data_IF_308081155889
#
_entry.id   IF_308081155889
#
_cell.length_a   1.000
_cell.length_b   1.000
_cell.length_c   1.000
_cell.angle_alpha   90.00
_cell.angle_beta   90.00
_cell.angle_gamma   90.00
#
_symmetry.space_group_name_H-M   'P 1'
#
loop_
_entity.id
_entity.type
_entity.pdbx_description
1 polymer ?
#
# COMPACT_ATOMS: atom_id res chain seq x y z
N UNK A 1 -11.58 -5.28 -14.63
CA UNK A 1 -12.42 -4.40 -13.76
C UNK A 1 -11.47 -4.29 -12.63
N UNK A 2 -10.18 -3.64 -11.95
CA UNK A 2 -9.39 -3.43 -11.37
C UNK A 2 -9.83 -4.12 -9.80
N UNK A 3 -9.19 -4.81 -9.70
CA UNK A 3 -9.19 -5.30 -8.15
C UNK A 3 -8.07 -4.44 -7.28
N UNK A 4 -8.26 -3.86 -5.72
CA UNK A 4 -7.73 -3.41 -4.71
C UNK A 4 -7.73 -4.61 -3.84
N UNK A 5 -6.82 -4.62 -3.35
CA UNK A 5 -5.93 -4.94 -1.79
C UNK A 5 -6.33 -3.81 -0.44
N UNK A 6 -6.74 -3.71 0.35
CA UNK A 6 -7.00 -3.09 1.59
C UNK A 6 -5.91 -4.00 2.37
N UNK A 7 -4.99 -3.30 3.01
CA UNK A 7 -4.06 -3.99 4.24
C UNK A 7 -4.69 -3.36 5.30
N UNK A 8 -5.14 -3.52 6.72
CA UNK A 8 -5.40 -3.19 7.89
C UNK A 8 -5.07 -3.28 8.71
N UNK A 9 -4.98 -2.31 9.85
CA UNK A 9 -4.28 -2.29 11.16
C UNK A 9 -4.58 -3.41 11.77
N UNK A 10 -5.34 -3.98 11.53
CA UNK A 10 -5.17 -5.27 12.71
C UNK A 10 -5.15 -6.68 11.91
N UNK A 11 -4.43 -6.60 10.66
CA UNK A 11 -3.69 -7.50 10.41
C UNK A 11 -4.59 -8.19 9.46
N UNK A 12 -5.97 -7.74 8.99
CA UNK A 12 -6.52 -8.41 8.24
C UNK A 12 -6.40 -7.48 6.93
N UNK A 13 -6.73 -8.28 5.72
CA UNK A 13 -6.57 -7.82 4.31
C UNK A 13 -8.22 -7.77 3.78
N UNK A 14 -8.77 -7.03 2.78
CA UNK A 14 -10.22 -6.81 2.35
C UNK A 14 -9.83 -6.80 0.97
N UNK A 15 -10.18 -7.82 -0.17
CA UNK A 15 -10.21 -7.54 -1.75
C UNK A 15 -11.41 -6.79 -2.18
N UNK A 16 -11.67 -5.55 -2.72
CA UNK A 16 -12.83 -5.01 -3.29
C UNK A 16 -12.04 -4.86 -4.84
N UNK A 17 -13.28 -5.25 -5.55
CA UNK A 17 -13.63 -4.69 -7.32
C UNK A 17 -13.87 -3.14 -7.36
N UNK A 18 -13.24 -2.58 -7.26
CA UNK A 18 -12.70 -0.95 -7.03
C UNK A 18 -11.86 -0.40 -7.63
N UNK A 19 -11.52 0.65 -8.40
CA UNK A 19 -9.70 1.33 -8.23
C UNK A 19 -9.35 2.13 -7.41
N UNK A 20 -8.44 2.31 -7.78
CA UNK A 20 -7.45 3.08 -6.74
C UNK A 20 -8.18 4.50 -6.42
N UNK A 21 -8.44 5.18 -7.27
CA UNK A 21 -8.93 6.30 -7.42
C UNK A 21 -10.91 6.45 -6.42
N UNK A 22 -11.01 4.92 -7.11
CA UNK A 22 -12.84 5.28 -6.43
C UNK A 22 -12.23 5.06 -5.05
N UNK A 23 -11.45 3.89 -3.92
CA UNK A 23 -11.43 3.91 -2.69
C UNK A 23 -11.11 5.13 -2.38
N UNK A 24 -10.32 5.82 -2.81
CA UNK A 24 -9.35 7.40 -2.25
C UNK A 24 -10.66 8.46 -2.06
N UNK A 25 -11.53 8.63 -3.24
CA UNK A 25 -12.80 9.38 -3.36
C UNK A 25 -13.79 8.91 -2.35
N UNK A 26 -13.91 7.62 -1.79
CA UNK A 26 -14.72 6.94 -0.33
C UNK A 26 -14.01 7.57 0.42
N UNK A 27 -12.61 7.51 0.80
CA UNK A 27 -12.05 7.46 2.32
C UNK A 27 -11.70 8.58 2.25
N UNK A 28 -11.63 9.89 1.31
CA UNK A 28 -11.09 11.33 1.53
C UNK A 28 -12.31 12.10 1.62
N UNK A 29 -12.08 13.46 2.19
CA UNK A 29 -12.80 14.64 1.42
C UNK A 29 -12.39 15.50 0.49
N UNK A 30 -12.56 16.46 0.12
CA UNK A 30 -12.31 17.36 -1.05
C UNK A 30 -10.86 17.74 -0.71
N UNK A 31 -10.24 18.20 0.51
CA UNK A 31 -9.16 18.58 0.86
C UNK A 31 -8.05 17.24 0.86
N UNK A 32 -8.78 16.26 0.42
CA UNK A 32 -7.83 14.85 0.16
C UNK A 32 -8.08 14.08 1.74
N UNK A 33 -8.19 14.76 2.84
CA UNK A 33 -7.97 14.23 4.14
C UNK A 33 -8.99 13.14 4.39
N UNK A 34 -8.69 11.90 5.37
CA UNK A 34 -9.02 10.71 5.49
C UNK A 34 -10.91 11.29 6.17
N UNK A 35 -11.95 10.78 6.05
CA UNK A 35 -12.96 11.08 6.23
C UNK A 35 -12.81 10.22 7.97
N UNK A 36 -13.12 11.32 9.19
CA UNK A 36 -13.49 10.79 10.28
C UNK A 36 -15.03 9.76 10.16
N UNK A 37 -15.82 9.25 9.29
CA UNK A 37 -17.00 8.79 8.83
C UNK A 37 -16.61 7.42 8.21
N UNK A 38 -16.78 6.07 9.03
CA UNK A 38 -17.27 4.84 8.20
C UNK A 38 -17.56 4.66 6.96
N UNK A 39 -16.54 3.99 5.68
CA UNK A 39 -17.06 3.86 4.78
C UNK A 39 -17.33 2.79 4.73
N UNK A 40 -18.52 2.10 3.64
CA UNK A 40 -18.99 1.40 2.88
C UNK A 40 -18.43 0.89 1.98
N UNK A 41 -18.17 -0.63 1.70
CA UNK A 41 -17.01 -0.82 0.98
C UNK A 41 -18.19 -2.78 0.38
N UNK A 42 -17.70 -2.92 -0.52
CA UNK A 42 -18.06 -4.98 -0.77
C UNK A 42 -17.06 -5.04 -1.48
N UNK A 43 -16.67 -6.37 -0.89
CA UNK A 43 -15.64 -7.48 -1.38
C UNK A 43 -16.25 -8.29 -2.46
N UNK A 44 -15.14 -8.67 -2.87
CA UNK A 44 -15.33 -9.33 -3.99
C UNK A 44 -16.27 -10.29 -4.47
N UNK A 45 -17.19 -10.83 -2.96
CA UNK A 45 -17.91 -11.69 -3.08
C UNK A 45 -19.07 -11.29 -3.21
N UNK A 46 -18.97 -9.72 -2.77
CA UNK A 46 -20.50 -9.28 -2.82
C UNK A 46 -21.27 -9.13 -1.07
N UNK A 47 -20.03 -9.17 -0.55
CA UNK A 47 -20.49 -8.68 1.54
C UNK A 47 -20.12 -7.64 1.57
N UNK A 48 -20.78 -6.98 2.10
CA UNK A 48 -20.56 -5.61 2.10
C UNK A 48 -19.76 -5.07 3.71
N UNK A 49 -19.12 -4.07 3.89
CA UNK A 49 -18.38 -3.77 5.59
C UNK A 49 -18.34 -2.60 5.43
N UNK A 50 -18.50 -2.10 7.00
CA UNK A 50 -18.04 -0.52 7.21
C UNK A 50 -16.62 -0.47 7.66
N UNK A 51 -15.91 0.11 6.64
CA UNK A 51 -14.47 0.33 7.28
C UNK A 51 -14.08 1.26 7.38
N UNK A 52 -13.29 1.89 8.92
CA UNK A 52 -13.03 3.17 9.37
C UNK A 52 -11.46 2.99 8.59
N UNK A 53 -11.56 4.68 7.10
CA UNK A 53 -10.67 5.07 6.87
C UNK A 53 -8.91 4.65 7.60
N UNK A 54 -9.44 5.64 8.86
CA UNK A 54 -7.96 5.21 9.46
C UNK A 54 -7.10 4.17 9.54
N UNK A 55 -8.15 2.78 9.45
CA UNK A 55 -7.28 1.47 9.82
C UNK A 55 -6.49 0.76 8.51
N UNK A 56 -6.89 2.05 7.52
CA UNK A 56 -5.90 1.25 6.17
C UNK A 56 -4.61 1.87 6.37
N UNK A 57 -3.42 0.69 5.99
CA UNK A 57 -2.08 1.19 6.07
C UNK A 57 -1.84 1.21 4.62
N UNK A 58 -2.51 0.24 3.67
CA UNK A 58 -1.93 0.02 2.59
C UNK A 58 -2.89 -0.30 1.74
N UNK A 59 -3.14 0.32 0.19
CA UNK A 59 -3.73 -0.11 -1.01
C UNK A 59 -3.02 -0.79 -1.78
N UNK A 60 -3.38 -1.57 -2.34
CA UNK A 60 -2.35 -2.59 -3.77
C UNK A 60 -3.32 -2.64 -4.91
N UNK A 61 -2.84 -2.72 -5.78
CA UNK A 61 -3.79 -2.94 -7.17
C UNK A 61 -3.24 -4.39 -7.81
N UNK A 62 -4.48 -4.90 -7.89
CA UNK A 62 -3.70 -6.19 -8.83
C UNK A 62 -4.27 -5.54 -10.49
N UNK A 63 -3.24 -5.93 -11.04
CA UNK A 63 -2.97 -5.90 -12.50
C UNK A 63 -3.72 -7.11 -13.22
N UNK A 64 -4.94 -7.42 -13.67
CA UNK A 64 -5.30 -8.27 -14.29
C UNK A 64 -4.50 -7.79 -16.11
N UNK A 65 -3.56 -9.42 -15.65
CA UNK A 65 -2.76 -9.67 -17.22
C UNK A 65 -3.97 -9.52 -18.23
N UNK A 66 -4.11 -7.84 -19.21
CA UNK A 66 -3.84 -8.30 -20.77
C UNK A 66 -2.82 -8.92 -21.71
N UNK A 67 -2.66 -10.21 -21.27
CA UNK A 67 -2.21 -11.02 -22.26
C UNK A 67 -0.76 -10.87 -22.89
N UNK A 68 0.10 -12.13 -22.81
CA UNK A 68 1.54 -12.36 -23.50
C UNK A 68 2.00 -11.34 -24.78
N UNK A 69 2.44 -10.79 -25.26
CA UNK A 69 3.50 -10.98 -26.00
C UNK A 69 4.07 -9.37 -25.92
N UNK A 70 5.47 -8.82 -25.41
CA UNK A 70 6.73 -8.13 -26.09
C UNK A 70 7.67 -7.89 -24.61
N UNK A 71 8.38 -8.75 -25.25
CA UNK A 71 9.85 -8.18 -24.98
C UNK A 71 9.96 -8.82 -23.26
N UNK A 72 11.11 -9.49 -23.63
CA UNK A 72 12.12 -9.90 -22.83
C UNK A 72 13.02 -8.34 -22.25
N UNK A 73 12.80 -8.31 -21.04
CA UNK A 73 13.78 -7.75 -20.24
C UNK A 73 14.41 -8.79 -18.81
N UNK A 74 14.76 -9.85 -19.53
CA UNK A 74 16.00 -9.97 -18.25
C UNK A 74 16.58 -8.67 -17.34
N UNK A 75 15.45 -8.35 -16.53
CA UNK A 75 16.15 -7.15 -15.29
C UNK A 75 16.19 -8.03 -14.38
N UNK A 76 18.07 -8.42 -14.56
CA UNK A 76 19.02 -8.63 -13.51
C UNK A 76 18.73 -7.14 -12.69
N UNK A 77 18.14 -8.07 -11.44
CA UNK A 77 18.10 -7.24 -10.12
C UNK A 77 19.30 -7.29 -9.61
N UNK A 78 20.05 -7.07 -9.95
CA UNK A 78 21.56 -6.08 -9.11
C UNK A 78 20.68 -5.23 -8.24
N UNK A 79 20.84 -5.94 -7.07
CA UNK A 79 20.20 -4.77 -6.29
C UNK A 79 20.80 -3.72 -5.78
N UNK A 80 20.60 -2.59 -6.63
CA UNK A 80 21.24 -1.35 -6.24
C UNK A 80 19.93 -0.92 -5.10
N UNK A 81 20.57 -1.72 -3.93
CA UNK A 81 19.94 -0.88 -2.77
C UNK A 81 20.91 0.71 -2.53
N UNK A 82 19.90 1.66 -2.16
CA UNK A 82 20.22 3.01 -1.85
C UNK A 82 20.82 2.91 -0.81
N UNK A 83 22.77 2.97 -0.93
CA UNK A 83 23.54 2.52 -0.09
C UNK A 83 23.07 3.78 1.52
N UNK A 84 22.51 4.37 0.87
CA UNK A 84 22.43 5.96 1.88
C UNK A 84 21.76 6.05 3.61
N UNK A 85 20.37 5.36 3.78
CA UNK A 85 20.24 4.47 4.25
C UNK A 85 20.67 3.91 5.97
N UNK A 86 21.73 3.24 5.28
CA UNK A 86 21.96 1.77 6.04
C UNK A 86 23.39 2.68 6.53
N UNK A 87 24.14 3.27 6.09
CA UNK A 87 25.65 3.99 6.55
C UNK A 87 24.94 4.94 7.44
N UNK A 88 23.69 5.50 7.71
CA UNK A 88 22.89 6.88 8.41
C UNK A 88 22.82 6.00 9.74
N UNK A 89 22.10 5.14 9.71
CA UNK A 89 22.15 4.14 11.41
C UNK A 89 23.07 3.75 12.05
N UNK A 90 24.48 3.18 11.02
CA UNK A 90 25.64 2.86 11.84
C UNK A 90 26.32 3.66 12.30
N UNK A 91 26.21 5.10 11.36
CA UNK A 91 27.12 5.91 11.88
C UNK A 91 26.21 6.73 13.52
N UNK A 92 25.09 6.82 13.63
CA UNK A 92 24.84 6.85 14.42
C UNK A 92 24.65 6.23 15.84
N UNK A 93 24.88 5.05 15.51
CA UNK A 93 25.54 3.55 16.66
C UNK A 93 27.00 4.09 16.59
N UNK A 94 27.76 4.55 16.04
CA UNK A 94 29.16 4.87 16.78
C UNK A 94 29.39 6.13 17.29
N UNK A 95 28.27 7.15 17.54
CA UNK A 95 28.37 7.81 18.15
C UNK A 95 28.01 7.90 20.12
N UNK A 96 27.61 6.56 19.89
CA UNK A 96 27.13 6.10 21.32
C UNK A 96 28.36 5.11 22.25
N UNK A 97 29.24 4.36 21.63
CA UNK A 97 29.81 3.77 22.25
C UNK A 97 31.44 4.95 22.44
N UNK A 98 31.12 6.56 22.16
CA UNK A 98 32.64 7.06 22.85
C UNK A 98 31.82 7.76 23.95
N UNK A 99 30.98 7.61 24.52
CA UNK A 99 29.71 8.05 25.77
C UNK A 99 30.64 7.76 27.33
N UNK A 100 32.02 7.04 27.10
CA UNK A 100 32.68 7.07 28.41
C UNK A 100 33.18 8.17 28.70
#
# INVERSE_FOLDING_TARGET
MDKCEIALSNGKSLVVNSSTEQLLNKATDEDGELLESFILLEDESGASYYLNPNQIVTVSVFETDAKEDTDKSEVDSEGKHTKGNLDAVKNLSKDIENME
#
